data_IF_935274841588
#
_entry.id   IF_935274841588
#
_cell.length_a   1.000
_cell.length_b   1.000
_cell.length_c   1.000
_cell.angle_alpha   90.00
_cell.angle_beta   90.00
_cell.angle_gamma   90.00
#
_symmetry.space_group_name_H-M   'P 1'
#
loop_
_entity.id
_entity.type
_entity.pdbx_description
1 polymer ?
#
# COMPACT_ATOMS: atom_id res chain seq x y z
N UNK A 1 -3.64 23.49 -8.54
CA UNK A 1 -3.97 22.07 -9.21
C UNK A 1 -2.85 21.60 -9.40
N UNK A 2 -2.24 20.72 -9.67
CA UNK A 2 -0.90 19.97 -10.74
C UNK A 2 -1.53 18.33 -10.74
N UNK A 3 -0.59 18.20 -11.93
CA UNK A 3 -0.40 16.71 -12.42
C UNK A 3 0.47 16.18 -12.43
N UNK A 4 0.93 14.82 -11.74
CA UNK A 4 2.40 14.46 -11.48
C UNK A 4 2.38 13.09 -12.68
N UNK A 5 2.95 13.09 -13.39
CA UNK A 5 3.14 11.72 -14.11
C UNK A 5 4.02 10.87 -13.17
N UNK A 6 3.61 9.07 -13.38
CA UNK A 6 3.91 8.37 -12.97
C UNK A 6 5.89 8.08 -13.08
N UNK A 7 6.32 8.18 -13.90
CA UNK A 7 7.44 8.38 -14.49
C UNK A 7 8.43 9.21 -13.61
N UNK A 8 7.82 10.27 -13.28
CA UNK A 8 8.48 11.58 -12.26
C UNK A 8 8.48 11.59 -10.93
N UNK A 9 7.18 9.89 -10.21
CA UNK A 9 8.18 9.39 -9.04
C UNK A 9 8.55 9.24 -8.74
N UNK A 10 8.73 9.29 -6.99
CA UNK A 10 9.58 8.51 -6.37
C UNK A 10 9.83 7.27 -5.67
N UNK A 11 10.74 6.33 -5.94
CA UNK A 11 10.59 5.16 -5.22
C UNK A 11 11.00 5.24 -3.79
N UNK A 12 10.78 3.99 -3.07
CA UNK A 12 10.82 3.89 -1.58
C UNK A 12 10.77 2.70 -1.16
N UNK A 13 11.68 2.85 -0.15
CA UNK A 13 11.68 1.10 0.52
C UNK A 13 10.36 1.46 1.33
N UNK A 14 9.40 0.69 1.81
CA UNK A 14 8.73 0.28 2.74
C UNK A 14 8.89 -0.33 3.47
N UNK A 15 8.71 0.02 5.08
CA UNK A 15 9.47 -1.31 6.18
C UNK A 15 8.56 -2.87 5.76
N UNK A 16 9.44 -3.67 6.17
CA UNK A 16 8.53 -5.27 5.93
C UNK A 16 7.85 -5.31 4.63
N UNK A 17 8.63 -5.10 3.66
CA UNK A 17 7.98 -5.58 2.50
C UNK A 17 8.99 -6.19 1.83
N UNK A 18 8.45 -7.24 0.53
CA UNK A 18 9.29 -8.08 0.10
C UNK A 18 9.16 -8.53 -1.07
N UNK A 19 9.92 -8.33 -1.78
CA UNK A 19 9.99 -8.82 -3.57
C UNK A 19 8.76 -7.30 -4.02
N UNK A 20 9.44 -6.15 -3.85
CA UNK A 20 7.94 -4.94 -3.64
C UNK A 20 8.84 -3.77 -4.19
N UNK A 21 8.24 -3.22 -5.46
CA UNK A 21 8.64 -1.76 -5.40
C UNK A 21 7.54 -1.07 -5.53
N UNK A 22 7.79 0.08 -5.09
CA UNK A 22 7.15 1.28 -4.17
C UNK A 22 6.97 2.58 -4.48
N UNK A 23 5.99 3.31 -5.12
CA UNK A 23 6.03 4.57 -5.67
C UNK A 23 5.70 5.48 -4.96
N UNK A 24 6.17 6.96 -4.31
CA UNK A 24 4.94 7.73 -3.97
C UNK A 24 4.41 8.38 -4.94
N UNK A 25 3.14 8.21 -5.19
CA UNK A 25 2.35 8.88 -6.22
C UNK A 25 2.02 10.52 -6.27
N UNK A 26 1.91 11.09 -4.73
CA UNK A 26 1.46 11.96 -3.82
C UNK A 26 1.70 12.16 -2.43
N UNK A 27 1.90 12.98 -2.34
CA UNK A 27 2.41 13.26 -0.77
C UNK A 27 3.63 13.82 -0.38
N UNK A 28 4.11 14.17 0.72
CA UNK A 28 5.54 14.24 1.22
C UNK A 28 5.80 15.47 0.37
N UNK A 29 5.39 16.09 -0.35
CA UNK A 29 6.22 17.19 -0.80
C UNK A 29 5.26 18.81 -0.41
N UNK A 30 5.85 19.47 -0.73
CA UNK A 30 5.40 21.27 -0.29
C UNK A 30 4.13 21.41 -0.70
N UNK A 31 3.60 21.34 -1.96
CA UNK A 31 2.46 21.47 -2.55
C UNK A 31 1.49 20.33 -2.66
N UNK A 32 1.62 19.31 -1.69
CA UNK A 32 0.72 18.18 -1.85
C UNK A 32 -0.57 17.75 -1.25
N UNK A 33 -0.65 16.93 -1.10
CA UNK A 33 -2.34 16.19 -0.12
C UNK A 33 -1.65 16.99 1.39
N UNK A 34 -2.82 17.63 2.24
CA UNK A 34 -2.32 17.73 3.35
C UNK A 34 -2.40 16.77 4.75
N UNK A 35 -3.47 16.08 4.40
CA UNK A 35 -3.94 15.01 4.82
C UNK A 35 -3.69 13.77 5.03
N UNK A 36 -3.32 13.28 3.70
CA UNK A 36 -2.85 11.37 3.66
C UNK A 36 -1.96 11.65 2.16
N UNK A 37 -1.51 10.86 1.75
CA UNK A 37 -0.45 10.58 0.71
C UNK A 37 -1.00 8.90 -0.08
N UNK A 38 -0.79 8.84 -1.49
CA UNK A 38 -0.98 7.66 -2.00
C UNK A 38 0.04 7.10 -2.49
N UNK A 39 0.29 5.65 -2.43
CA UNK A 39 1.58 5.19 -2.78
C UNK A 39 0.95 4.09 -3.67
N UNK A 40 2.13 3.67 -4.66
CA UNK A 40 1.71 2.51 -5.61
C UNK A 40 2.40 1.47 -5.38
N UNK A 41 2.42 -0.19 -5.02
CA UNK A 41 3.57 -1.26 -5.04
C UNK A 41 2.69 -1.99 -6.34
N UNK A 42 3.81 -2.27 -6.49
CA UNK A 42 4.06 -3.80 -7.30
C UNK A 42 4.65 -4.78 -6.52
N UNK A 43 4.18 -5.99 -6.32
CA UNK A 43 4.20 -7.62 -5.37
C UNK A 43 4.79 -8.37 -6.80
N UNK A 44 5.71 -8.72 -7.12
CA UNK A 44 5.96 -9.78 -7.42
C UNK A 44 5.60 -11.01 -6.87
N UNK A 45 5.48 -12.36 -7.99
CA UNK A 45 5.28 -13.75 -6.83
C UNK A 45 5.83 -14.15 -5.86
N UNK A 46 5.20 -14.28 -4.88
CA UNK A 46 5.84 -14.33 -3.32
C UNK A 46 5.60 -12.73 -2.71
N UNK A 47 6.21 -11.53 -3.40
CA UNK A 47 6.28 -10.51 -2.44
C UNK A 47 4.82 -10.18 -1.74
N UNK A 48 5.30 -9.47 -1.00
CA UNK A 48 3.82 -8.89 -0.04
C UNK A 48 4.44 -7.86 0.93
N UNK A 49 3.76 -7.88 2.20
CA UNK A 49 4.11 -6.78 3.47
C UNK A 49 3.64 -7.68 4.53
N UNK A 50 4.59 -7.78 5.83
CA UNK A 50 3.91 -7.82 6.98
C UNK A 50 4.67 -9.41 7.29
N UNK A 51 3.98 -9.50 8.58
CA UNK A 51 2.60 -9.17 9.33
C UNK A 51 3.40 -8.17 10.27
N UNK A 52 2.28 -7.37 10.30
CA UNK A 52 2.60 -6.29 11.39
C UNK A 52 1.40 -5.23 11.49
N UNK A 53 1.55 -4.38 12.55
CA UNK A 53 0.10 -3.66 13.16
C UNK A 53 1.13 -2.17 12.61
N UNK A 54 -0.03 -1.00 11.80
CA UNK A 54 0.51 -0.18 12.17
C UNK A 54 -0.53 0.66 12.75
N UNK A 55 -0.39 1.95 13.97
CA UNK A 55 -1.44 2.83 13.97
C UNK A 55 -2.03 3.51 13.60
N UNK A 56 -1.74 3.29 12.00
CA UNK A 56 -2.52 4.17 10.97
C UNK A 56 -3.29 3.74 10.42
N UNK A 57 -4.22 4.42 10.15
CA UNK A 57 -5.49 3.09 9.03
C UNK A 57 -5.55 3.59 7.59
N UNK A 58 -5.70 2.47 6.74
CA UNK A 58 -4.96 2.47 5.40
C UNK A 58 -6.30 1.91 4.32
N UNK A 59 -6.20 2.34 3.19
CA UNK A 59 -7.27 1.65 2.07
C UNK A 59 -6.19 1.25 1.27
N UNK A 60 -6.83 0.20 0.70
CA UNK A 60 -6.10 -0.49 -0.23
C UNK A 60 -6.70 -0.96 -1.58
N UNK A 61 -6.50 -0.26 -2.69
CA UNK A 61 -6.92 -0.38 -3.69
C UNK A 61 -6.47 -1.54 -5.41
N UNK A 62 -7.19 -2.44 -5.26
CA UNK A 62 -6.13 -3.51 -5.96
C UNK A 62 -6.48 -2.90 -7.77
N UNK A 63 -5.71 -2.90 -8.53
CA UNK A 63 -5.36 -2.84 -9.82
C UNK A 63 -5.27 -3.80 -10.53
N UNK A 64 -4.38 -4.36 -10.38
CA UNK A 64 -3.69 -5.36 -11.57
C UNK A 64 -3.52 -6.86 -10.24
N UNK A 65 -3.84 -7.86 -10.80
CA UNK A 65 -3.37 -9.41 -9.46
C UNK A 65 -4.50 -9.77 -8.95
N UNK A 66 -4.16 -10.20 -8.07
CA UNK A 66 -5.26 -11.08 -6.59
C UNK A 66 -4.31 -10.56 -5.61
N UNK A 67 -4.24 -10.19 -4.64
CA UNK A 67 -3.65 -9.62 -3.40
C UNK A 67 -4.61 -10.49 -2.40
N UNK A 68 -3.56 -11.67 -1.40
CA UNK A 68 -4.14 -12.42 -0.42
C UNK A 68 -3.62 -11.47 1.09
N UNK A 69 -4.95 -11.25 1.58
CA UNK A 69 -4.98 -10.59 2.75
C UNK A 69 -5.19 -11.15 4.10
N UNK A 70 -4.10 -11.27 5.32
CA UNK A 70 -4.89 -11.84 6.38
C UNK A 70 -4.41 -10.85 7.35
N UNK A 71 -5.86 -11.25 8.43
CA UNK A 71 -6.06 -10.28 9.22
C UNK A 71 -7.40 -10.71 10.17
N UNK A 72 -7.02 -10.58 11.45
CA UNK A 72 -8.38 -10.70 12.34
C UNK A 72 -8.09 -11.84 12.61
N UNK A 73 -7.32 -13.35 11.84
CA UNK A 73 -7.63 -14.31 12.36
C UNK A 73 -8.68 -14.48 10.73
N UNK A 74 -8.55 -13.57 9.87
CA UNK A 74 -9.55 -14.42 8.68
C UNK A 74 -7.99 -13.84 7.13
N UNK A 75 -8.69 -15.20 6.71
CA UNK A 75 -7.84 -14.79 5.45
C UNK A 75 -9.02 -14.43 3.75
N UNK A 76 -8.48 -13.29 3.21
CA UNK A 76 -9.42 -12.91 1.91
C UNK A 76 -8.80 -12.62 0.92
N UNK A 77 -9.75 -13.06 0.12
CA UNK A 77 -8.34 -12.35 -1.30
C UNK A 77 -8.98 -11.25 -2.01
N UNK A 78 -8.40 -10.16 -2.44
CA UNK A 78 -9.12 -8.56 -3.32
C UNK A 78 -8.27 -9.01 -4.46
N UNK A 79 -9.33 -8.67 -5.44
CA UNK A 79 -9.09 -8.77 -7.20
C UNK A 79 -9.06 -7.75 -7.63
N UNK A 80 -8.82 -6.82 -9.29
CA UNK A 80 -9.24 -5.74 -8.98
C UNK A 80 -10.11 -5.32 -8.84
N UNK A 81 -10.09 -3.53 -8.75
CA UNK A 81 -11.44 -2.92 -8.81
C UNK A 81 -11.64 -2.94 -7.22
N UNK A 82 -11.33 -3.80 -6.13
CA UNK A 82 -11.35 -3.83 -5.07
C UNK A 82 -10.92 -3.30 -3.82
N UNK A 83 -11.51 -2.74 -2.94
CA UNK A 83 -10.64 -2.57 -1.88
C UNK A 83 -10.80 -3.03 -0.54
N UNK A 84 -9.63 -2.76 0.77
CA UNK A 84 -9.53 -3.30 1.46
C UNK A 84 -8.91 -2.16 2.62
N UNK A 85 -9.96 -2.55 3.61
CA UNK A 85 -9.78 -1.04 4.71
C UNK A 85 -8.89 -2.18 5.98
N UNK A 86 -8.14 -1.59 6.44
CA UNK A 86 -7.14 -2.06 7.14
C UNK A 86 -7.37 -0.82 8.74
N UNK A 87 -7.72 -1.00 9.93
CA UNK A 87 -8.29 -0.32 10.60
C UNK A 87 -7.02 0.22 11.66
N UNK A 88 -6.47 1.17 11.90
CA UNK A 88 -5.20 1.07 12.69
C UNK A 88 -5.28 0.39 13.98
N UNK A 89 -4.07 -0.42 14.17
CA UNK A 89 -4.13 -1.06 15.07
C UNK A 89 -4.08 -2.92 14.90
N UNK A 90 -4.27 -2.58 13.68
CA UNK A 90 -4.46 -4.09 12.98
C UNK A 90 -3.54 -5.17 12.61
N UNK A 91 -3.36 -5.93 12.84
CA UNK A 91 -2.06 -6.48 12.61
C UNK A 91 -2.36 -7.34 10.88
N UNK A 92 -2.08 -7.30 10.04
CA UNK A 92 -1.82 -7.84 8.98
C UNK A 92 -0.79 -8.17 7.96
N UNK A 93 -1.04 -8.90 7.40
CA UNK A 93 -0.30 -9.96 6.01
C UNK A 93 -0.77 -9.54 5.19
N UNK A 94 0.58 -9.16 3.77
CA UNK A 94 -0.47 -9.31 2.70
C UNK A 94 0.54 -10.08 1.38
N UNK A 95 0.06 -10.68 0.58
CA UNK A 95 1.02 -11.56 -0.24
C UNK A 95 0.36 -11.89 -1.08
N UNK A 96 1.15 -11.45 -2.94
CA UNK A 96 0.85 -12.36 -3.78
C UNK A 96 1.38 -13.41 -3.70
N UNK A 97 0.19 -14.89 -3.69
CA UNK A 97 0.44 -15.91 -3.48
C UNK A 97 -0.12 -16.40 -5.13
N UNK A 98 0.03 -15.99 -5.82
CA UNK A 98 -0.19 -16.32 -7.61
C UNK A 98 0.85 -15.99 -8.53
N UNK A 99 0.82 -16.06 -9.56
CA UNK A 99 2.09 -16.18 -10.51
C UNK A 99 1.93 -14.97 -11.46
N UNK A 100 1.19 -14.17 -11.09
CA UNK A 100 0.97 -12.80 -12.13
C UNK A 100 1.66 -11.33 -10.45
N UNK A 101 1.76 -10.10 -11.30
CA UNK A 101 2.46 -8.93 -10.71
C UNK A 101 1.19 -8.81 -10.11
N UNK A 102 0.80 -8.46 -8.79
CA UNK A 102 0.12 -7.42 -8.21
C UNK A 102 0.36 -5.95 -8.42
N UNK A 103 -0.70 -5.19 -8.82
CA UNK A 103 -0.52 -3.61 -8.67
C UNK A 103 -1.83 -3.32 -7.67
N UNK A 104 -1.17 -2.30 -6.93
CA UNK A 104 -2.32 -2.27 -5.79
C UNK A 104 -1.62 -0.11 -5.41
N UNK A 105 -2.41 0.14 -4.99
CA UNK A 105 -2.34 1.53 -4.43
C UNK A 105 -3.14 1.86 -3.00
N UNK A 106 -2.25 2.53 -2.31
CA UNK A 106 -2.40 2.43 -0.74
C UNK A 106 -2.43 4.26 -0.71
N UNK A 107 -3.83 4.21 0.21
CA UNK A 107 -3.93 5.79 0.68
C UNK A 107 -3.82 5.68 2.26
N UNK A 108 -3.31 6.87 3.10
CA UNK A 108 -2.73 6.26 4.36
C UNK A 108 -2.58 8.04 4.54
N UNK A 109 -2.99 8.30 6.20
CA UNK A 109 -2.79 9.60 6.51
C UNK A 109 -1.68 9.72 6.83
N UNK A 110 -0.94 10.87 7.41
CA UNK A 110 0.78 11.04 7.27
C UNK A 110 0.96 10.96 8.39
N UNK A 111 2.27 9.95 8.88
CA UNK A 111 2.75 9.54 10.34
C UNK A 111 2.92 10.84 11.30
N UNK A 112 1.88 10.97 12.68
CA UNK A 112 2.19 12.34 13.34
C UNK A 112 3.83 12.52 13.37
N UNK A 113 3.55 13.69 13.09
CA UNK A 113 4.92 14.65 13.90
C UNK A 113 5.68 14.66 15.08
N UNK A 114 6.87 13.98 15.07
CA UNK A 114 7.12 14.30 16.56
C UNK A 114 7.51 15.69 16.72
N UNK A 115 7.32 15.98 18.27
CA UNK A 115 7.19 17.33 18.85
C UNK A 115 8.69 16.85 19.34
#
# INVERSE_FOLDING_TARGET
MYVKKIKDTTSYEAPNHQKCHSLRLSGFEEYGPENFWVGHSQFLPGGGAGPDASPLEKVYIISEGQLTIKANGETKIASPGDTVFIPGGMEREIRNEKNEVVVMYVIMPYPPKES
#
